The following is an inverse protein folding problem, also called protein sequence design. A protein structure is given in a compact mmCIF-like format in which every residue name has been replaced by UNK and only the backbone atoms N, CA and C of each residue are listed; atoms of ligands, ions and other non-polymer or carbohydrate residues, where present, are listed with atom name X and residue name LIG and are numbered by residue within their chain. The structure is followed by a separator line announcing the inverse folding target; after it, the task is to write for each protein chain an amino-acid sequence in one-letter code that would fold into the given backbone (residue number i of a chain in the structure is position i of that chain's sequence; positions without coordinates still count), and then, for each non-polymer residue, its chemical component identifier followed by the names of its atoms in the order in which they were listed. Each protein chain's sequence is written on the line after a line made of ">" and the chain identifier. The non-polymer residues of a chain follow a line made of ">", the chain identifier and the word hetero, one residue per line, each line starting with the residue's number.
data_IF_294686348219
#
_entry.id   IF_294686348219
#
_cell.length_a   1.000
_cell.length_b   1.000
_cell.length_c   1.000
_cell.angle_alpha   90.00
_cell.angle_beta   90.00
_cell.angle_gamma   90.00
#
_symmetry.space_group_name_H-M   'P 1'
#
loop_
_entity.id
_entity.type
_entity.pdbx_description
1 polymer ?
#
# COMPACT_ATOMS: atom_id res chain seq x y z
N UNK A 1 -1.87 3.04 5.22
CA UNK A 1 -1.48 3.06 4.02
C UNK A 1 -0.50 2.84 3.60
N UNK A 2 0.65 3.84 4.10
CA UNK A 2 2.14 3.65 4.23
C UNK A 2 2.88 2.52 4.89
N UNK A 3 2.67 2.02 5.62
CA UNK A 3 2.94 0.76 6.09
C UNK A 3 2.71 -0.43 4.94
N UNK A 4 1.53 -0.58 4.74
CA UNK A 4 1.36 -1.23 3.34
C UNK A 4 1.98 -1.57 2.28
N UNK A 5 2.00 0.33 1.78
CA UNK A 5 3.12 0.62 1.00
C UNK A 5 4.39 0.11 0.48
N UNK A 6 4.90 0.22 2.01
CA UNK A 6 6.49 0.03 1.93
C UNK A 6 6.44 -1.48 1.93
N UNK A 7 5.70 -2.09 2.56
CA UNK A 7 5.44 -3.99 2.11
C UNK A 7 6.01 -4.42 1.23
N UNK A 8 5.12 -3.34 0.04
CA UNK A 8 4.87 -3.64 -1.45
C UNK A 8 6.47 -3.65 -2.09
N UNK A 9 7.49 -2.38 -1.96
CA UNK A 9 8.07 -2.57 -2.52
C UNK A 9 9.36 -3.29 -1.73
N UNK A 10 9.62 -3.60 -0.60
CA UNK A 10 10.40 -3.64 0.29
C UNK A 10 10.38 -5.17 0.87
N UNK A 11 9.56 -5.66 1.02
CA UNK A 11 9.63 -7.13 1.85
C UNK A 11 8.76 -8.30 1.17
N UNK A 12 8.07 -7.28 1.31
CA UNK A 12 6.30 -8.48 0.11
C UNK A 12 4.83 -8.36 1.38
N UNK A 13 4.00 -7.95 0.23
CA UNK A 13 3.07 -7.94 0.87
C UNK A 13 1.83 -9.26 1.34
N UNK A 14 1.72 -9.04 2.42
CA UNK A 14 0.57 -10.91 2.92
C UNK A 14 -0.95 -9.86 3.00
N UNK A 15 -1.46 -10.86 2.89
CA UNK A 15 -3.23 -10.41 3.41
C UNK A 15 -3.42 -9.50 5.02
N UNK A 16 -2.02 -10.13 5.82
CA UNK A 16 -2.14 -9.68 6.92
C UNK A 16 -2.00 -8.20 6.50
N UNK A 17 -1.24 -7.55 6.08
CA UNK A 17 -1.08 -5.90 6.32
C UNK A 17 -2.89 -5.24 5.75
N UNK A 18 -2.81 -6.02 4.78
CA UNK A 18 -4.67 -5.94 4.46
C UNK A 18 -5.52 -6.07 5.47
N UNK A 19 -5.81 -6.80 6.03
CA UNK A 19 -6.76 -7.49 7.07
C UNK A 19 -6.50 -6.07 8.60
N UNK A 20 -5.13 -5.64 8.91
CA UNK A 20 -5.24 -4.53 9.74
C UNK A 20 -6.00 -3.66 9.31
N UNK A 21 -5.28 -3.21 7.87
CA UNK A 21 -6.06 -1.99 7.07
C UNK A 21 -7.63 -1.91 7.03
N UNK A 22 -8.33 -2.87 6.84
CA UNK A 22 -9.92 -3.45 6.77
C UNK A 22 -10.35 -3.14 8.19
N UNK A 23 -9.54 -3.68 9.10
CA UNK A 23 -9.99 -3.24 10.69
C UNK A 23 -10.20 -1.68 11.02
N UNK A 24 -9.33 -1.09 10.29
CA UNK A 24 -8.86 0.42 10.48
C UNK A 24 -10.25 1.89 9.95
N UNK A 25 -10.50 0.80 8.62
CA UNK A 25 -11.48 1.11 7.80
C UNK A 25 -12.78 0.99 8.38
N UNK A 26 -12.85 -0.27 9.19
CA UNK A 26 -14.59 -0.21 9.41
C UNK A 26 -14.65 0.40 11.01
N UNK A 27 -13.63 0.35 11.54
CA UNK A 27 -13.66 1.47 12.84
C UNK A 27 -13.29 3.06 12.43
N UNK A 28 -12.95 3.54 11.73
CA UNK A 28 -13.28 4.83 10.90
C UNK A 28 -14.77 4.88 10.53
N UNK A 29 -15.35 4.01 9.77
CA UNK A 29 -16.56 3.67 9.21
C UNK A 29 -17.84 4.09 10.64
N UNK A 30 -17.28 3.03 11.37
CA UNK A 30 -18.42 2.84 12.85
C UNK A 30 -18.49 4.53 13.34
N UNK A 31 -17.07 4.80 13.60
CA UNK A 31 -17.36 6.41 14.15
C UNK A 31 -17.98 7.25 13.38
N UNK A 32 -17.72 7.37 12.28
CA UNK A 32 -17.88 8.61 11.64
C UNK A 32 -19.41 8.30 11.34
N UNK A 33 -20.66 6.82 11.08
CA UNK A 33 -21.63 7.15 11.46
C UNK A 33 -22.51 7.26 13.09
N UNK A 34 -21.37 6.53 13.97
CA UNK A 34 -21.80 7.13 15.57
C UNK A 34 -22.15 8.82 15.04
N UNK A 35 -20.81 9.48 14.91
CA UNK A 35 -20.79 11.07 15.19
C UNK A 35 -22.30 11.69 14.03
N UNK A 36 -23.07 11.03 13.01
CA UNK A 36 -23.82 11.64 12.22
C UNK A 36 -25.06 11.24 12.96
N UNK A 37 -25.04 10.17 13.62
CA UNK A 37 -26.36 9.94 15.39
C UNK A 37 -26.05 11.22 15.94
N UNK A 38 -25.25 11.32 16.43
CA UNK A 38 -25.19 12.24 17.18
C UNK A 38 -25.04 13.89 16.99
N UNK A 39 -25.21 14.07 15.81
CA UNK A 39 -25.26 15.24 15.31
C UNK A 39 -26.59 15.66 14.76
N UNK A 40 -27.22 14.57 14.62
CA UNK A 40 -28.98 14.68 14.37
C UNK A 40 -29.20 14.81 15.54
N UNK A 41 -28.90 14.18 16.61
CA UNK A 41 -29.70 14.26 18.24
C UNK A 41 -29.38 16.17 19.03
N UNK A 42 -29.04 16.97 18.80
CA UNK A 42 -28.26 17.91 19.16
C UNK A 42 -26.88 18.36 19.92
N UNK A 43 -26.32 17.04 20.25
CA UNK A 43 -24.99 17.29 20.50
C UNK A 43 -23.97 18.10 19.97
N UNK A 44 -23.67 19.47 19.63
CA UNK A 44 -22.78 19.83 19.38
C UNK A 44 -21.57 20.05 19.60
N UNK A 45 -21.21 19.73 21.27
CA UNK A 45 -20.23 20.22 21.77
C UNK A 45 -18.90 19.28 22.01
N UNK A 46 -18.81 17.86 20.93
CA UNK A 46 -18.10 17.33 20.75
C UNK A 46 -16.88 17.20 19.60
N UNK A 47 -15.71 17.88 20.55
CA UNK A 47 -14.66 18.02 19.20
C UNK A 47 -13.81 16.84 19.21
N UNK A 48 -14.59 15.91 18.26
CA UNK A 48 -13.56 14.54 17.50
C UNK A 48 -13.92 14.95 16.52
N UNK A 49 -12.59 15.30 15.98
CA UNK A 49 -12.15 15.85 14.31
C UNK A 49 -12.24 14.61 13.15
N UNK A 50 -13.27 13.66 13.14
CA UNK A 50 -13.07 12.70 11.65
C UNK A 50 -13.11 12.89 10.70
N UNK A 51 -12.00 12.60 9.87
CA UNK A 51 -12.09 13.28 8.46
C UNK A 51 -12.69 12.35 7.41
N UNK A 52 -13.77 13.02 6.70
CA UNK A 52 -14.37 12.69 5.60
C UNK A 52 -13.13 11.85 4.28
N UNK A 53 -13.99 10.84 3.48
CA UNK A 53 -12.90 10.31 2.82
C UNK A 53 -12.62 11.16 1.42
N UNK A 54 -13.15 11.88 1.57
CA UNK A 54 -12.20 13.04 0.55
C UNK A 54 -11.07 13.90 1.49
N UNK A 55 -11.46 14.18 2.58
CA UNK A 55 -10.30 14.78 2.98
C UNK A 55 -8.99 13.79 2.80
N UNK A 56 -9.57 12.24 3.57
CA UNK A 56 -8.44 10.83 3.28
C UNK A 56 -7.50 11.32 2.38
N UNK A 57 -8.64 10.97 1.36
CA UNK A 57 -7.55 11.21 -0.19
C UNK A 57 -7.18 11.85 -0.52
N UNK A 58 -7.33 13.53 0.04
CA UNK A 58 -6.54 14.46 -0.18
C UNK A 58 -5.03 14.50 0.45
N UNK A 59 -5.31 13.95 1.46
CA UNK A 59 -3.59 13.36 2.19
C UNK A 59 -3.13 12.60 1.65
N UNK A 60 -3.77 11.16 1.14
CA UNK A 60 -3.15 9.96 0.65
C UNK A 60 -2.42 10.46 -0.49
N UNK A 61 -3.35 11.45 -1.28
CA UNK A 61 -2.69 11.34 -2.93
C UNK A 61 -1.85 12.64 -2.28
N UNK A 62 -1.49 13.74 -1.70
CA UNK A 62 -0.57 14.59 -1.92
C UNK A 62 0.52 13.40 -1.68
N UNK A 63 0.88 12.25 -1.24
CA UNK A 63 1.70 11.41 -0.98
C UNK A 63 2.31 10.52 -2.40
N UNK A 64 1.38 10.61 -3.19
CA UNK A 64 1.76 9.80 -4.58
C UNK A 64 0.82 8.55 -4.26
N UNK A 65 0.32 8.11 -3.04
CA UNK A 65 -0.18 6.95 -3.10
C UNK A 65 -1.59 6.74 -3.63
N UNK A 66 -2.25 7.61 -3.94
CA UNK A 66 -4.36 7.62 -4.43
C UNK A 66 -4.14 5.90 -5.58
N UNK A 67 -3.16 6.00 -6.57
CA UNK A 67 -3.31 4.92 -7.11
C UNK A 67 -3.19 3.57 -6.62
N UNK A 68 -2.61 3.51 -5.03
CA UNK A 68 -2.12 2.45 -4.62
C UNK A 68 -3.24 2.16 -3.87
N UNK A 69 -3.81 3.34 -3.17
CA UNK A 69 -4.95 3.29 -2.12
C UNK A 69 -6.25 2.46 -2.74
N UNK A 70 -6.56 2.75 -4.18
CA UNK A 70 -7.56 2.21 -5.56
C UNK A 70 -7.39 0.96 -5.72
N UNK A 71 -6.02 0.35 -5.43
CA UNK A 71 -5.40 -1.06 -5.83
C UNK A 71 -5.95 -1.62 -4.60
N UNK A 72 -5.79 -0.95 -3.07
CA UNK A 72 -5.98 -1.57 -2.08
C UNK A 72 -7.73 -1.89 -1.54
N UNK A 73 -8.61 -0.80 -2.12
CA UNK A 73 -9.70 -1.04 -2.12
C UNK A 73 -10.42 -2.43 -3.12
N UNK A 74 -9.77 -2.38 -4.48
CA UNK A 74 -9.86 -3.85 -5.16
C UNK A 74 -9.97 -4.88 -4.08
N UNK A 75 -8.46 -4.82 -3.71
CA UNK A 75 -8.57 -6.32 -3.00
C UNK A 75 -9.70 -6.32 -1.63
N UNK A 76 -9.99 -5.41 -0.77
CA UNK A 76 -10.62 -4.86 -0.09
C UNK A 76 -11.79 -5.74 -0.42
N UNK A 77 -12.61 -5.11 -1.49
CA UNK A 77 -13.62 -5.72 -2.00
C UNK A 77 -14.16 -6.87 -2.70
N UNK A 78 -12.93 -7.67 -2.90
CA UNK A 78 -12.52 -9.16 -3.59
C UNK A 78 -12.50 -10.03 -2.28
N UNK A 79 -11.79 -9.80 -2.13
CA UNK A 79 -10.85 -10.58 -0.76
C UNK A 79 -12.19 -10.60 0.62
N UNK A 80 -12.41 -9.21 1.08
CA UNK A 80 -13.10 -9.15 2.29
C UNK A 80 -14.56 -9.07 2.17
N UNK A 81 -14.94 -8.79 0.96
CA UNK A 81 -16.11 -8.70 0.63
C UNK A 81 -16.82 -7.14 1.07
N UNK A 82 -15.55 -6.08 1.15
CA UNK A 82 -16.05 -4.52 1.58
C UNK A 82 -17.05 -4.23 1.01
N UNK A 83 -18.36 -3.42 1.35
CA UNK A 83 -19.32 -2.89 0.59
C UNK A 83 -18.89 -1.33 -0.07
N UNK A 84 -18.76 -1.16 -1.62
CA UNK A 84 -18.99 0.36 -2.09
C UNK A 84 -19.26 1.74 -0.73
N UNK A 85 -20.46 1.51 0.15
CA UNK A 85 -20.42 2.50 0.93
C UNK A 85 -19.23 3.01 1.86
N UNK A 86 -18.29 1.51 1.92
CA UNK A 86 -17.48 2.19 3.16
C UNK A 86 -15.74 1.68 2.65
N UNK A 87 -15.32 2.09 1.11
CA UNK A 87 -14.63 2.30 0.41
C UNK A 87 -13.91 3.73 0.58
N UNK A 88 -13.17 3.92 0.28
CA UNK A 88 -11.68 5.68 0.28
C UNK A 88 -12.35 6.07 -0.53
N UNK A 89 -12.45 5.33 -1.66
CA UNK A 89 -12.32 6.02 -3.48
C UNK A 89 -12.90 4.47 -3.86
N UNK A 90 -13.14 4.62 -5.41
CA UNK A 90 -12.86 3.71 -6.23
C UNK A 90 -12.30 2.96 -6.61
N UNK A 91 -12.42 1.89 -6.36
CA UNK A 91 -11.24 0.26 -6.94
C UNK A 91 -10.32 0.57 -8.11
N UNK A 92 -9.32 -0.10 -8.20
CA UNK A 92 -8.23 0.19 -9.03
C UNK A 92 -8.49 -1.24 -9.72
N UNK A 93 -9.33 -2.16 -10.48
CA UNK A 93 -9.20 -3.55 -10.97
C UNK A 93 -7.58 -3.56 -11.26
N UNK A 94 -7.14 -2.83 -12.82
CA UNK A 94 -5.92 -3.57 -13.05
C UNK A 94 -4.82 -3.79 -12.07
N UNK A 95 -4.69 -2.15 -11.28
CA UNK A 95 -3.92 -1.92 -10.37
C UNK A 95 -4.23 -3.40 -9.63
N UNK A 96 -5.22 -2.87 -8.74
CA UNK A 96 -6.29 -4.66 -7.57
C UNK A 96 -5.61 -5.75 -7.68
N UNK A 97 -5.56 -6.32 -9.01
CA UNK A 97 -5.49 -7.75 -9.37
C UNK A 97 -3.88 -8.17 -9.45
N UNK A 98 -3.34 -7.04 -10.40
CA UNK A 98 -1.67 -6.96 -9.70
C UNK A 98 -1.29 -7.40 -8.45
N UNK A 99 -2.18 -6.43 -7.34
CA UNK A 99 -1.51 -6.15 -5.85
C UNK A 99 -2.02 -8.10 -5.60
N UNK A 100 -3.36 -8.02 -5.90
CA UNK A 100 -3.42 -9.38 -4.93
C UNK A 100 -2.68 -10.65 -5.80
N UNK A 101 -2.38 -10.44 -7.27
CA UNK A 101 -1.40 -11.68 -7.57
C UNK A 101 -0.19 -11.43 -7.15
N UNK A 102 0.67 -10.48 -6.48
CA UNK A 102 1.78 -10.32 -5.60
C UNK A 102 1.46 -10.75 -4.25
N UNK A 103 0.14 -10.46 -3.64
CA UNK A 103 -0.02 -11.27 -2.45
C UNK A 103 0.13 -12.58 -2.33
N UNK A 104 -0.83 -13.30 -3.10
CA UNK A 104 -1.37 -14.67 -3.13
C UNK A 104 0.25 -15.34 -3.76
N UNK A 105 1.13 -14.76 -4.06
CA UNK A 105 2.63 -15.58 -5.21
C UNK A 105 3.68 -15.38 -3.97
N UNK A 106 3.71 -14.16 -3.28
CA UNK A 106 4.46 -14.01 -2.78
C UNK A 106 4.14 -14.32 -0.83
N UNK A 107 2.80 -13.87 -0.79
CA UNK A 107 2.92 -14.69 0.87
C UNK A 107 3.12 -13.31 1.64
N UNK A 108 3.10 -13.55 2.93
CA UNK A 108 3.54 -12.71 4.28
C UNK A 108 4.77 -12.07 3.90
N UNK A 109 5.50 -10.83 4.16
CA UNK A 109 6.77 -10.82 4.04
C UNK A 109 7.58 -11.29 2.76
N UNK A 110 7.11 -12.06 2.06
CA UNK A 110 7.34 -12.31 0.39
C UNK A 110 8.20 -13.88 0.93
N UNK A 111 7.71 -14.61 2.09
CA UNK A 111 8.09 -15.38 2.58
C UNK A 111 7.92 -16.82 1.82
N UNK A 112 6.71 -16.54 0.93
CA UNK A 112 7.01 -17.92 -0.30
C UNK A 112 7.45 -17.84 -1.51
N UNK A 113 7.75 -16.13 -1.83
CA UNK A 113 8.42 -15.93 -3.19
C UNK A 113 9.54 -16.60 -3.91
N UNK A 114 9.25 -17.47 -4.26
CA UNK A 114 10.44 -18.51 -4.51
C UNK A 114 11.26 -18.28 -5.58
N UNK A 115 10.55 -16.93 -6.41
CA UNK A 115 11.23 -16.50 -7.59
C UNK A 115 13.10 -15.67 -7.10
N UNK A 116 13.44 -16.02 -7.87
CA UNK A 116 15.13 -15.67 -7.67
C UNK A 116 15.97 -15.90 -6.40
N UNK A 117 15.51 -16.89 -6.15
CA UNK A 117 16.00 -17.72 -4.96
C UNK A 117 17.22 -17.20 -4.78
N UNK A 118 18.12 -18.09 -5.78
CA UNK A 118 19.18 -17.69 -6.13
C UNK A 118 19.58 -16.74 -5.85
N UNK A 119 19.20 -15.33 -6.68
CA UNK A 119 19.66 -14.18 -6.71
C UNK A 119 19.44 -13.58 -5.19
N UNK A 120 18.05 -13.62 -4.11
CA UNK A 120 18.12 -13.12 -3.16
C UNK A 120 18.88 -13.76 -1.98
N UNK A 121 19.32 -15.00 -1.80
CA UNK A 121 19.94 -15.66 -1.10
C UNK A 121 21.77 -15.79 -1.45
N UNK A 122 22.00 -15.10 -2.73
CA UNK A 122 23.28 -14.77 -3.18
C UNK A 122 24.00 -13.61 -2.68
N UNK A 123 25.18 -13.11 -3.04
CA UNK A 123 26.21 -12.37 -2.39
C UNK A 123 25.17 -10.95 -2.68
N UNK A 124 26.86 -9.96 -1.74
CA UNK A 124 26.26 -8.35 -2.29
C UNK A 124 25.48 -8.10 -3.46
N UNK A 125 26.06 -8.04 -4.29
CA UNK A 125 25.51 -7.71 -5.68
C UNK A 125 24.69 -8.32 -6.42
N UNK A 126 24.36 -9.61 -6.20
CA UNK A 126 23.42 -10.24 -6.49
C UNK A 126 22.03 -9.70 -5.50
N UNK A 127 22.28 -10.15 -4.39
CA UNK A 127 20.96 -9.06 -3.72
C UNK A 127 20.30 -7.98 -3.93
N UNK A 128 21.53 -7.19 -4.15
CA UNK A 128 21.59 -5.95 -4.60
C UNK A 128 20.52 -5.50 -6.39
N UNK A 129 21.27 -7.01 -7.51
CA UNK A 129 20.26 -6.72 -8.19
C UNK A 129 18.69 -7.56 -8.40
N UNK A 130 18.61 -8.35 -7.37
CA UNK A 130 17.48 -8.89 -6.93
C UNK A 130 16.38 -7.53 -6.47
N UNK A 131 16.97 -6.95 -5.75
CA UNK A 131 16.13 -6.27 -5.15
C UNK A 131 15.42 -5.11 -6.39
N UNK A 132 16.84 -5.01 -7.03
CA UNK A 132 16.45 -3.73 -8.22
C UNK A 132 15.32 -4.66 -9.26
N UNK A 133 15.56 -5.87 -9.74
CA UNK A 133 14.59 -6.35 -10.08
C UNK A 133 13.37 -6.72 -9.98
N UNK A 134 12.98 -6.62 -8.41
CA UNK A 134 12.23 -6.98 -8.21
C UNK A 134 10.79 -5.07 -8.22
N UNK A 135 11.61 -4.47 -8.07
CA UNK A 135 10.94 -2.85 -8.20
C UNK A 135 10.94 -2.46 -9.69
N UNK A 136 11.61 -2.93 -10.62
CA UNK A 136 11.64 -3.03 -11.90
C UNK A 136 9.65 -3.65 -12.28
N UNK A 137 10.27 -4.66 -11.45
CA UNK A 137 8.47 -5.73 -11.83
C UNK A 137 7.02 -4.23 -11.36
N UNK A 138 7.36 -3.55 -10.28
CA UNK A 138 6.24 -2.50 -10.18
C UNK A 138 6.34 -0.93 -11.15
N UNK A 139 7.46 -0.67 -11.67
CA UNK A 139 7.64 -0.30 -12.44
C UNK A 139 6.35 0.49 -13.24
N UNK A 140 5.91 -0.63 -14.30
CA UNK A 140 4.21 -0.09 -14.77
C UNK A 140 3.50 0.13 -14.27
N UNK A 141 3.24 -0.10 -12.76
CA UNK A 141 1.97 0.60 -12.23
C UNK A 141 2.35 1.61 -11.38
N UNK A 142 3.80 1.89 -10.56
CA UNK A 142 4.17 3.01 -9.56
C UNK A 142 5.33 3.34 -10.13
N UNK A 143 5.58 4.07 -11.67
CA UNK A 143 6.72 4.82 -11.63
C UNK A 143 7.70 5.96 -11.02
N UNK A 144 6.68 6.54 -10.53
CA UNK A 144 7.39 7.33 -9.64
C UNK A 144 8.01 7.22 -8.79
N UNK A 145 7.50 5.66 -7.66
CA UNK A 145 8.51 5.09 -6.50
C UNK A 145 9.32 4.01 -7.23
N UNK A 146 9.07 3.29 -8.27
CA UNK A 146 10.03 1.96 -8.86
C UNK A 146 11.29 3.22 -9.74
N UNK A 147 11.82 4.37 -10.10
CA UNK A 147 12.02 4.98 -10.53
C UNK A 147 13.54 5.69 -9.40
N UNK A 148 12.82 5.69 -8.31
CA UNK A 148 13.78 6.22 -6.79
C UNK A 148 14.85 5.54 -6.61
N UNK A 149 14.81 4.26 -6.49
CA UNK A 149 15.40 2.86 -5.94
C UNK A 149 17.05 3.30 -6.93
N UNK A 150 16.66 2.84 -8.27
CA UNK A 150 17.46 3.08 -9.32
C UNK A 150 18.12 3.77 -9.14
N UNK A 151 17.93 4.93 -9.25
CA UNK A 151 18.65 6.47 -9.13
C UNK A 151 19.61 6.31 -8.11
N UNK A 152 18.79 6.36 -6.80
CA UNK A 152 19.44 6.21 -5.68
C UNK A 152 20.41 5.33 -5.08
N UNK A 153 20.03 4.52 -6.03
CA UNK A 153 21.61 3.65 -5.73
C UNK A 153 22.50 3.71 -6.67
N UNK A 154 22.56 4.28 -7.80
CA UNK A 154 23.64 4.89 -8.79
C UNK A 154 24.37 5.92 -8.15
N UNK A 155 23.45 7.19 -7.39
CA UNK A 155 24.07 8.25 -6.79
C UNK A 155 24.83 7.44 -5.43
N UNK A 156 24.14 6.42 -4.57
CA UNK A 156 24.85 6.13 -3.30
C UNK A 156 26.06 5.37 -3.68
N UNK A 157 26.00 4.84 -4.90
CA UNK A 157 26.95 3.56 -5.30
C UNK A 157 28.98 4.65 -5.69
N UNK A 158 27.90 6.10 -6.03
CA UNK A 158 28.97 6.61 -6.78
C UNK A 158 29.65 8.20 -4.96
N UNK A 159 28.85 8.28 -4.89
CA UNK A 159 29.26 8.60 -3.18
C UNK A 159 29.90 7.66 -2.22
N UNK A 160 30.17 6.38 -2.10
CA UNK A 160 31.03 5.65 -1.83
C UNK A 160 32.11 5.61 -2.31
N UNK A 161 32.01 5.87 -3.65
CA UNK A 161 33.55 5.83 -4.57
C UNK A 161 34.66 7.07 -4.43
N UNK A 162 34.05 8.04 -3.93
CA UNK A 162 34.20 9.47 -3.78
C UNK A 162 34.46 9.98 -2.39
N UNK A 163 34.09 9.46 -1.37
CA UNK A 163 34.14 9.56 -0.22
C UNK A 163 34.27 8.20 0.79
#
# INVERSE_FOLDING_TARGET
>A
MSHVFSHVFEEGVGLRQLVDYYFVLLSWDNARKEKCMLRGAGDENTDCRILQADEIMRVVSSFGMAKFAAAVMYVLQQVFAMPDDRLLCAPDEKRGKHLLDEIMLAGNFGQYDRRDEKMRYGGTFSHGMWKLKRVMRLLEYYPEEALCEPFFRVWHWGWRCFH
#
